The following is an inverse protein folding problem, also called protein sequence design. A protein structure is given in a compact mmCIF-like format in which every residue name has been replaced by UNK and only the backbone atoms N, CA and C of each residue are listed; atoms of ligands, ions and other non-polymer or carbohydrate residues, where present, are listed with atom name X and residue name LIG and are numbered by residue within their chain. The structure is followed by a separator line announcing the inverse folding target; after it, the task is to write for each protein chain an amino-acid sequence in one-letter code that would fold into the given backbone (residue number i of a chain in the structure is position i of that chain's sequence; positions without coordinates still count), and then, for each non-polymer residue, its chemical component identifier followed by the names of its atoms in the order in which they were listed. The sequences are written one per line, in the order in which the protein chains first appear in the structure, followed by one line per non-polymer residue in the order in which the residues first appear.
data_IF_178271671864
#
_entry.id   IF_178271671864
#
_cell.length_a   1.000
_cell.length_b   1.000
_cell.length_c   1.000
_cell.angle_alpha   90.00
_cell.angle_beta   90.00
_cell.angle_gamma   90.00
#
_symmetry.space_group_name_H-M   'P 1'
#
loop_
_entity.id
_entity.type
_entity.pdbx_description
1 polymer ?
#
# COMPACT_ATOMS: atom_id res chain seq x y z
N UNK A 1 -14.89 -9.14 1.49
CA UNK A 1 -15.69 -8.78 0.15
C UNK A 1 -15.07 -9.57 -0.85
N UNK A 2 -16.19 -10.71 -2.26
CA UNK A 2 -15.51 -10.44 -3.19
C UNK A 2 -15.86 -9.21 -4.20
N UNK A 3 -14.95 -9.35 -5.64
CA UNK A 3 -15.43 -8.06 -5.82
C UNK A 3 -16.69 -8.61 -6.78
N UNK A 4 -17.43 -7.44 -7.50
CA UNK A 4 -16.99 -6.01 -6.93
C UNK A 4 -17.19 -4.81 -6.17
N UNK A 5 -17.22 -5.53 -4.64
CA UNK A 5 -18.52 -4.72 -3.49
C UNK A 5 -18.90 -3.76 -4.13
N UNK A 6 -18.85 -2.82 -4.32
CA UNK A 6 -19.67 -1.32 -4.24
C UNK A 6 -20.11 -1.38 -5.81
N UNK A 7 -21.51 -0.67 -5.79
CA UNK A 7 -21.97 -0.42 -7.20
C UNK A 7 -21.31 0.18 -8.09
N UNK A 8 -21.46 -0.27 -9.69
CA UNK A 8 -20.56 0.74 -10.39
C UNK A 8 -21.37 1.91 -10.31
N UNK A 9 -22.08 2.63 -9.76
CA UNK A 9 -22.28 4.55 -10.25
C UNK A 9 -21.17 4.59 -8.96
N UNK A 10 -21.21 3.97 -7.71
CA UNK A 10 -20.65 4.64 -7.04
C UNK A 10 -19.17 4.43 -7.34
N UNK A 11 -18.38 3.76 -7.85
CA UNK A 11 -17.61 3.65 -8.66
C UNK A 11 -17.36 4.68 -9.61
N UNK A 12 -18.26 4.94 -10.10
CA UNK A 12 -18.14 6.41 -11.14
C UNK A 12 -17.55 7.69 -10.96
N UNK A 13 -18.58 7.62 -9.78
CA UNK A 13 -18.59 8.67 -8.78
C UNK A 13 -17.42 9.21 -8.21
N UNK A 14 -16.65 7.99 -7.68
CA UNK A 14 -15.24 8.00 -6.90
C UNK A 14 -14.10 8.48 -7.99
N UNK A 15 -13.97 8.16 -9.16
CA UNK A 15 -13.79 8.58 -10.11
C UNK A 15 -13.98 9.24 -10.61
N UNK A 16 -14.71 9.86 -10.89
CA UNK A 16 -15.06 11.75 -11.19
C UNK A 16 -14.44 12.56 -10.26
N UNK A 17 -14.61 12.18 -9.19
CA UNK A 17 -14.12 13.45 -8.37
C UNK A 17 -12.50 12.93 -7.95
N UNK A 18 -12.00 12.24 -9.25
CA UNK A 18 -10.39 12.70 -9.05
C UNK A 18 -9.64 11.48 -8.08
N UNK A 19 -10.44 10.56 -7.52
CA UNK A 19 -10.08 9.39 -6.56
C UNK A 19 -9.08 8.57 -7.42
N UNK A 20 -8.81 7.62 -6.83
CA UNK A 20 -8.52 6.07 -7.29
C UNK A 20 -9.30 5.11 -6.88
N UNK A 21 -9.73 3.95 -7.71
CA UNK A 21 -10.08 3.14 -7.38
C UNK A 21 -8.66 1.87 -7.00
N UNK A 22 -8.75 1.23 -6.10
CA UNK A 22 -7.69 0.54 -5.30
C UNK A 22 -8.44 -1.08 -5.74
N UNK A 23 -7.20 -1.99 -6.29
CA UNK A 23 -7.70 -3.85 -5.80
C UNK A 23 -7.76 -3.78 -4.57
N UNK A 24 -8.61 -4.74 -4.02
CA UNK A 24 -9.04 -5.90 -2.78
C UNK A 24 -9.21 -6.70 -2.77
N UNK A 25 -7.65 -7.38 -3.30
CA UNK A 25 -7.77 -9.09 -3.09
C UNK A 25 -8.76 -9.72 -2.27
N UNK A 26 -9.38 -10.42 -2.24
CA UNK A 26 -9.93 -11.41 -1.02
C UNK A 26 -10.00 -13.20 -1.36
N UNK A 27 -8.94 -13.25 -1.15
CA UNK A 27 -8.54 -14.84 -1.02
C UNK A 27 -8.98 -15.29 0.56
N UNK A 28 -10.19 -15.39 1.25
CA UNK A 28 -10.55 -15.15 2.59
C UNK A 28 -12.42 -15.69 2.40
N UNK A 29 -12.79 -14.71 1.87
CA UNK A 29 -14.49 -15.16 1.20
C UNK A 29 -14.52 -15.88 0.50
N UNK A 30 -15.25 -17.09 0.86
CA UNK A 30 -15.88 -17.90 0.01
C UNK A 30 -17.55 -17.28 -0.55
N UNK A 31 -17.67 -16.77 -1.25
CA UNK A 31 -19.34 -17.05 -1.30
C UNK A 31 -19.93 -17.95 -1.19
N UNK A 32 -20.52 -18.53 0.10
CA UNK A 32 -21.45 -19.45 -0.47
C UNK A 32 -20.37 -21.02 0.40
N UNK A 33 -19.41 -21.19 0.39
CA UNK A 33 -19.10 -22.48 0.94
C UNK A 33 -18.77 -22.22 2.32
N UNK A 34 -18.45 -23.64 3.18
CA UNK A 34 -18.09 -23.79 4.63
C UNK A 34 -16.31 -23.08 4.60
N UNK A 35 -16.26 -22.73 5.22
CA UNK A 35 -14.91 -22.13 5.46
C UNK A 35 -13.78 -23.72 6.17
N UNK A 36 -13.32 -23.97 5.43
CA UNK A 36 -12.00 -24.89 5.70
C UNK A 36 -10.83 -25.03 5.47
N UNK A 37 -10.03 -24.92 6.26
CA UNK A 37 -8.66 -24.88 5.83
C UNK A 37 -8.03 -25.46 4.65
N UNK A 38 -8.42 -26.00 3.37
CA UNK A 38 -8.58 -26.41 2.33
C UNK A 38 -9.19 -25.85 0.93
N UNK A 39 -10.39 -24.99 1.99
CA UNK A 39 -10.99 -23.97 0.98
C UNK A 39 -10.32 -22.91 1.34
N UNK A 40 -9.96 -22.72 2.15
CA UNK A 40 -8.90 -20.96 1.92
C UNK A 40 -7.70 -21.09 1.71
N UNK A 41 -6.44 -22.36 2.09
CA UNK A 41 -5.75 -22.68 0.86
C UNK A 41 -6.29 -22.26 -0.80
N UNK A 42 -7.02 -22.55 -1.42
CA UNK A 42 -7.56 -22.80 -3.16
C UNK A 42 -8.05 -20.86 -3.17
N UNK A 43 -8.13 -20.29 -2.31
CA UNK A 43 -8.22 -19.19 -2.47
C UNK A 43 -6.95 -18.01 -2.49
N UNK A 44 -5.97 -18.58 -2.00
CA UNK A 44 -4.75 -17.94 -2.61
C UNK A 44 -3.52 -18.30 -3.06
N UNK A 45 -4.60 -17.88 -4.66
CA UNK A 45 -3.25 -18.40 -6.16
C UNK A 45 -3.11 -17.25 -6.84
N UNK A 46 -2.46 -16.90 -7.82
CA UNK A 46 -2.59 -16.54 -9.21
C UNK A 46 -3.79 -16.04 -10.19
N UNK A 47 -4.10 -17.01 -10.31
CA UNK A 47 -5.43 -17.27 -10.85
C UNK A 47 -6.77 -17.10 -10.69
N UNK A 48 -6.81 -16.79 -8.87
CA UNK A 48 -7.79 -16.25 -7.89
C UNK A 48 -7.71 -14.63 -8.18
N UNK A 49 -6.55 -14.51 -7.83
CA UNK A 49 -6.06 -12.71 -7.87
C UNK A 49 -6.56 -12.13 -9.53
N UNK A 50 -6.07 -13.30 -10.31
CA UNK A 50 -5.70 -12.61 -11.46
C UNK A 50 -7.66 -12.29 -12.12
N UNK A 51 -8.64 -13.09 -12.12
CA UNK A 51 -10.36 -13.48 -11.75
C UNK A 51 -10.37 -12.31 -11.67
N UNK A 52 -10.27 -12.48 -10.19
CA UNK A 52 -10.91 -11.08 -9.33
C UNK A 52 -10.74 -9.73 -9.86
N UNK A 53 -9.18 -9.12 -10.11
CA UNK A 53 -8.77 -8.13 -10.81
C UNK A 53 -9.41 -7.64 -12.29
N UNK A 54 -9.36 -9.10 -13.24
CA UNK A 54 -10.51 -8.88 -14.15
C UNK A 54 -11.60 -8.45 -14.38
N UNK A 55 -12.47 -9.13 -12.94
CA UNK A 55 -13.78 -8.61 -12.83
C UNK A 55 -13.81 -7.41 -12.15
N UNK A 56 -13.00 -6.84 -11.59
CA UNK A 56 -13.17 -5.38 -10.62
C UNK A 56 -12.82 -3.80 -12.06
N UNK A 57 -12.05 -4.69 -12.73
CA UNK A 57 -11.50 -3.78 -14.08
C UNK A 57 -13.20 -3.68 -15.13
N UNK A 58 -13.74 -5.04 -15.23
CA UNK A 58 -15.14 -4.99 -16.12
C UNK A 58 -15.96 -4.21 -15.38
N UNK A 59 -16.11 -4.28 -14.15
CA UNK A 59 -17.08 -3.69 -13.44
C UNK A 59 -17.13 -2.33 -13.34
N UNK A 60 -15.77 -1.83 -12.86
CA UNK A 60 -15.69 -0.02 -12.77
C UNK A 60 -15.15 0.59 -14.01
N UNK A 61 -14.91 -0.07 -15.05
CA UNK A 61 -14.29 0.14 -15.91
C UNK A 61 -12.52 1.23 -16.30
N UNK A 62 -11.91 0.97 -15.00
CA UNK A 62 -10.75 1.86 -14.37
C UNK A 62 -9.68 0.27 -14.80
N UNK A 63 -8.90 0.90 -15.66
CA UNK A 63 -7.84 0.10 -16.37
C UNK A 63 -6.61 1.26 -16.74
N UNK A 64 -5.64 0.46 -15.65
CA UNK A 64 -4.76 -0.37 -15.29
C UNK A 64 -5.71 0.15 -13.68
N UNK A 65 -5.70 -1.58 -13.23
CA UNK A 65 -5.92 -0.87 -11.58
C UNK A 65 -4.57 -1.29 -11.27
N UNK A 66 -3.64 -0.11 -10.83
CA UNK A 66 -2.52 0.22 -10.50
C UNK A 66 -1.89 0.18 -8.70
N UNK A 67 -2.95 -0.31 -7.76
CA UNK A 67 -2.83 -0.34 -6.32
C UNK A 67 -3.93 -1.63 -5.88
N UNK A 68 -2.85 -2.33 -5.01
CA UNK A 68 -3.37 -3.58 -4.15
C UNK A 68 -3.88 -2.86 -2.66
N UNK A 69 -4.49 -3.72 -1.94
CA UNK A 69 -4.63 -4.45 -0.34
C UNK A 69 -4.98 -5.12 -0.04
N UNK A 70 -4.66 -6.32 0.43
CA UNK A 70 -5.23 -7.92 0.07
C UNK A 70 -6.40 -7.84 1.85
N UNK A 71 -7.27 -8.23 1.82
CA UNK A 71 -8.26 -8.23 2.76
C UNK A 71 -7.99 -8.74 3.82
N UNK A 72 -7.96 -8.73 4.93
CA UNK A 72 -7.36 -8.59 6.78
C UNK A 72 -5.84 -8.75 6.47
N UNK A 73 -5.26 -8.33 5.38
CA UNK A 73 -3.61 -7.75 5.31
C UNK A 73 -3.20 -9.61 5.30
N UNK A 74 -4.42 -10.66 4.23
CA UNK A 74 -3.56 -11.64 4.45
C UNK A 74 -2.57 -12.20 3.55
N UNK A 75 -1.31 -12.43 4.04
CA UNK A 75 -0.10 -12.85 3.29
C UNK A 75 0.64 -14.94 3.49
N UNK A 76 0.86 -15.00 2.57
CA UNK A 76 1.26 -16.18 2.42
C UNK A 76 3.06 -15.75 1.56
N UNK A 77 3.60 -16.75 1.52
CA UNK A 77 5.19 -17.28 1.46
C UNK A 77 5.81 -16.00 1.62
N UNK A 78 7.26 -16.05 0.52
CA UNK A 78 7.48 -14.59 1.00
C UNK A 78 7.79 -13.87 -0.36
N UNK A 79 7.43 -13.45 -1.40
CA UNK A 79 7.78 -12.35 -2.49
C UNK A 79 6.74 -12.80 -3.38
N UNK A 80 6.70 -14.16 -3.62
CA UNK A 80 5.47 -14.66 -4.47
C UNK A 80 4.48 -13.50 -4.97
N UNK A 81 3.26 -12.88 -3.77
CA UNK A 81 2.50 -11.83 -4.18
C UNK A 81 2.30 -11.01 -4.88
N UNK A 82 3.88 -10.22 -4.51
CA UNK A 82 4.09 -8.66 -4.94
C UNK A 82 4.79 -9.13 -6.88
N UNK A 83 5.33 -10.60 -6.57
CA UNK A 83 5.72 -10.79 -8.07
C UNK A 83 4.47 -11.17 -9.29
N UNK A 84 3.34 -11.54 -8.29
CA UNK A 84 2.08 -11.65 -9.02
C UNK A 84 1.58 -10.28 -9.08
N UNK A 85 1.61 -9.88 -8.37
CA UNK A 85 1.48 -7.93 -8.59
C UNK A 85 1.74 -7.38 -9.87
N UNK A 86 3.29 -7.58 -9.87
CA UNK A 86 3.75 -6.96 -11.14
C UNK A 86 3.41 -7.51 -12.42
N UNK A 87 3.18 -8.80 -12.25
CA UNK A 87 2.77 -9.55 -13.69
C UNK A 87 1.52 -8.97 -13.64
N UNK A 88 0.74 -9.01 -13.11
CA UNK A 88 -0.80 -8.29 -13.31
C UNK A 88 -0.68 -6.88 -13.80
N UNK A 89 0.41 -6.09 -13.84
CA UNK A 89 0.26 -4.23 -13.78
C UNK A 89 -0.02 -3.85 -12.74
N UNK A 90 0.17 -4.49 -11.60
CA UNK A 90 -0.28 -3.98 -10.28
C UNK A 90 1.17 -3.22 -9.98
N UNK A 91 1.16 -2.11 -9.27
CA UNK A 91 2.68 -1.83 -9.17
C UNK A 91 3.08 -0.96 -7.88
N UNK A 92 1.96 -1.11 -6.76
CA UNK A 92 1.61 -0.48 -5.86
C UNK A 92 0.50 -1.57 -4.77
N UNK A 93 1.35 -2.63 -3.93
CA UNK A 93 0.65 -2.93 -2.08
C UNK A 93 0.86 -2.38 -1.17
N UNK A 94 -0.70 -2.48 -0.79
CA UNK A 94 -0.58 -2.24 0.78
C UNK A 94 -1.06 -3.00 1.60
N UNK A 95 -0.45 -4.01 1.59
CA UNK A 95 -0.64 -5.06 2.56
C UNK A 95 -0.12 -5.25 3.92
N UNK A 96 0.78 -4.71 3.59
CA UNK A 96 1.42 -5.27 5.21
C UNK A 96 1.23 -3.51 6.41
N UNK A 97 0.55 -3.50 7.18
CA UNK A 97 0.22 -3.05 8.31
C UNK A 97 -0.43 -3.51 9.41
N UNK A 98 -1.72 -3.04 10.12
CA UNK A 98 -1.46 -3.33 11.18
C UNK A 98 -3.22 -3.96 11.10
N UNK A 99 -3.18 -5.21 11.02
CA UNK A 99 -4.41 -5.91 10.86
C UNK A 99 -5.65 -6.48 12.37
N UNK A 100 -4.78 -5.82 13.64
CA UNK A 100 -5.30 -6.55 14.90
C UNK A 100 -5.16 -5.27 15.92
N UNK A 101 -6.11 -5.01 16.96
CA UNK A 101 -5.40 -4.11 17.51
C UNK A 101 -3.73 -4.98 18.24
N UNK A 102 -3.92 -3.53 18.63
CA UNK A 102 -2.14 -3.79 19.41
C UNK A 102 -1.55 -3.84 18.52
N UNK A 103 -1.22 -4.15 16.82
CA UNK A 103 -0.37 -3.25 16.27
C UNK A 103 -0.01 -2.06 15.53
N UNK A 104 -0.71 -1.34 16.28
CA UNK A 104 -0.78 0.05 15.38
C UNK A 104 0.79 0.69 15.21
N UNK A 105 0.97 1.65 14.77
CA UNK A 105 2.24 1.83 14.15
C UNK A 105 3.14 1.51 12.94
N UNK A 106 4.55 1.15 13.50
CA UNK A 106 5.59 0.89 12.42
C UNK A 106 5.72 -0.91 12.39
N UNK A 107 4.75 -1.82 12.06
CA UNK A 107 5.21 -3.31 12.71
C UNK A 107 5.84 -3.91 11.27
N UNK A 108 5.90 -3.32 10.43
CA UNK A 108 7.27 -3.80 9.29
C UNK A 108 8.11 -2.71 9.40
N UNK A 109 8.39 -1.76 10.47
CA UNK A 109 9.87 -0.90 10.56
C UNK A 109 9.81 -0.13 9.46
N UNK A 110 8.67 0.40 8.51
CA UNK A 110 8.87 1.49 7.61
C UNK A 110 7.61 2.47 7.68
N UNK A 111 7.90 3.79 6.95
CA UNK A 111 6.88 4.27 6.77
C UNK A 111 7.18 5.09 5.23
N UNK A 112 8.34 4.56 4.62
CA UNK A 112 9.03 4.37 3.16
C UNK A 112 8.32 3.63 2.13
N UNK A 113 8.07 3.65 0.81
CA UNK A 113 7.93 2.83 0.16
C UNK A 113 8.99 1.93 -0.41
N UNK A 114 8.71 1.00 -0.37
CA UNK A 114 10.12 -0.21 -0.73
C UNK A 114 9.39 -1.38 -1.78
N UNK A 115 10.28 -1.98 -2.36
CA UNK A 115 10.59 -2.95 -2.95
C UNK A 115 11.29 -4.11 -2.72
N UNK A 116 10.72 -5.62 -2.98
CA UNK A 116 11.37 -6.43 -2.26
C UNK A 116 11.76 -6.96 -3.26
N UNK A 117 12.72 -7.81 -3.12
CA UNK A 117 13.70 -8.74 -4.15
C UNK A 117 13.58 -10.24 -3.83
N UNK A 118 13.58 -10.46 -5.11
CA UNK A 118 12.86 -12.14 -5.59
C UNK A 118 13.81 -13.30 -5.04
N UNK A 119 13.70 -14.18 -5.33
CA UNK A 119 14.68 -15.41 -5.09
C UNK A 119 16.06 -14.99 -6.30
N UNK A 120 15.96 -14.16 -6.87
CA UNK A 120 17.11 -14.28 -7.91
C UNK A 120 17.84 -13.08 -7.58
N UNK A 121 17.40 -12.07 -6.53
CA UNK A 121 18.35 -11.18 -6.32
C UNK A 121 17.99 -9.75 -7.63
N UNK A 122 16.59 -9.80 -8.20
CA UNK A 122 15.85 -9.06 -8.66
C UNK A 122 14.92 -8.15 -8.12
N UNK A 123 14.77 -6.87 -8.09
CA UNK A 123 13.82 -6.07 -7.27
C UNK A 123 12.76 -6.17 -8.20
N UNK A 124 11.92 -6.44 -7.53
CA UNK A 124 10.33 -6.35 -8.03
C UNK A 124 9.51 -5.50 -8.20
N UNK A 125 8.94 -5.35 -9.42
CA UNK A 125 8.57 -4.01 -10.10
C UNK A 125 7.09 -3.56 -9.75
N UNK A 126 6.51 -4.11 -8.03
CA UNK A 126 5.59 -3.79 -7.62
C UNK A 126 6.45 -3.16 -5.86
N UNK A 127 5.75 -1.93 -5.51
CA UNK A 127 6.64 -0.76 -3.95
C UNK A 127 5.36 -1.60 -3.09
N UNK A 128 5.75 -1.47 -2.03
CA UNK A 128 4.65 -1.50 -0.99
C UNK A 128 5.11 -0.56 -0.22
N UNK A 129 3.82 0.40 0.26
CA UNK A 129 3.24 1.09 0.91
C UNK A 129 2.72 0.70 2.48
N UNK A 130 3.28 0.37 3.45
CA UNK A 130 3.12 -0.17 4.71
C UNK A 130 1.93 1.36 5.01
N UNK A 131 0.85 1.21 6.16
CA UNK A 131 -0.04 1.67 6.33
C UNK A 131 0.24 1.38 7.84
N UNK A 132 0.02 2.55 8.92
CA UNK A 132 0.09 2.14 10.32
C UNK A 132 -0.49 2.31 10.95
N UNK A 133 -2.04 2.47 10.68
CA UNK A 133 -3.00 2.62 11.26
C UNK A 133 -4.73 2.32 10.47
N UNK A 134 -5.63 1.65 11.51
CA UNK A 134 -6.76 1.79 10.81
C UNK A 134 -8.11 2.11 11.64
N UNK A 135 -8.93 3.08 11.22
CA UNK A 135 -10.08 3.42 11.89
C UNK A 135 -9.70 3.79 13.52
N UNK A 136 -8.93 4.64 13.74
CA UNK A 136 -8.86 5.45 14.91
C UNK A 136 -9.92 5.78 15.68
N UNK A 137 -9.88 4.82 16.86
CA UNK A 137 -10.62 4.95 18.20
C UNK A 137 -11.15 3.81 18.35
N UNK A 138 -11.19 2.59 16.84
CA UNK A 138 -12.00 1.14 16.93
C UNK A 138 -11.24 0.55 17.04
N UNK A 139 -10.04 0.55 16.03
CA UNK A 139 -8.95 -0.75 15.87
C UNK A 139 -7.67 -0.29 17.02
N UNK A 140 -7.65 0.98 17.10
CA UNK A 140 -6.68 1.52 17.98
C UNK A 140 -6.83 2.43 19.00
N UNK A 141 -5.95 2.63 20.31
CA UNK A 141 -6.32 3.80 21.31
C UNK A 141 -5.86 5.06 19.95
N UNK A 142 -7.37 6.04 20.54
CA UNK A 142 -7.20 7.48 19.75
C UNK A 142 -5.51 8.22 20.15
N UNK A 143 -5.10 7.99 21.52
CA UNK A 143 -3.84 8.77 21.41
C UNK A 143 -2.56 8.55 20.72
N UNK A 144 -2.65 7.54 20.09
CA UNK A 144 -1.92 6.72 18.68
C UNK A 144 -1.30 7.66 17.56
N UNK A 145 -2.11 8.27 17.29
CA UNK A 145 -2.48 9.44 16.38
C UNK A 145 -0.97 10.31 16.20
N UNK A 146 -0.78 10.87 17.11
CA UNK A 146 0.51 12.15 17.10
C UNK A 146 1.91 11.55 17.65
N UNK A 147 1.56 10.32 17.92
CA UNK A 147 2.99 9.27 17.90
C UNK A 147 3.35 9.06 16.60
N UNK A 148 2.44 8.90 16.01
CA UNK A 148 2.67 7.88 14.22
C UNK A 148 3.36 9.57 13.84
N UNK A 149 2.33 10.39 13.88
CA UNK A 149 2.53 11.50 12.89
C UNK A 149 3.99 12.25 12.92
N UNK A 150 4.62 12.31 14.79
CA UNK A 150 5.68 12.49 15.05
C UNK A 150 6.80 11.58 14.29
N UNK A 151 6.57 9.95 14.34
CA UNK A 151 7.42 9.21 13.59
C UNK A 151 7.95 9.58 12.23
N UNK A 152 6.56 9.55 11.65
CA UNK A 152 6.69 9.84 10.57
C UNK A 152 7.14 11.18 9.37
N UNK A 153 6.84 12.12 10.07
CA UNK A 153 7.41 13.73 9.84
C UNK A 153 9.42 13.63 10.54
N UNK A 154 9.39 13.22 11.52
CA UNK A 154 10.85 12.30 11.84
C UNK A 154 11.90 11.48 10.81
N UNK A 155 11.02 10.79 9.96
CA UNK A 155 11.45 10.05 8.85
C UNK A 155 11.34 10.58 7.70
N UNK A 156 10.49 12.09 7.30
CA UNK A 156 10.13 12.27 6.15
C UNK A 156 9.66 11.46 5.28
N UNK A 157 8.43 10.43 5.61
CA UNK A 157 8.03 9.36 5.54
C UNK A 157 6.65 9.97 4.59
N UNK A 158 5.93 8.44 4.35
CA UNK A 158 4.51 8.24 4.16
C UNK A 158 3.15 8.11 5.52
N UNK A 159 2.60 9.01 5.80
CA UNK A 159 1.56 8.89 7.00
C UNK A 159 0.38 8.30 6.06
N UNK A 160 0.02 6.96 6.59
CA UNK A 160 -0.61 5.70 5.55
C UNK A 160 -1.77 4.91 6.55
N UNK A 161 -2.70 5.30 6.86
CA UNK A 161 -4.16 5.30 7.30
C UNK A 161 -5.58 5.03 6.61
N UNK A 162 -5.82 3.90 7.47
CA UNK A 162 -7.09 3.17 6.33
C UNK A 162 -8.34 3.43 7.36
N UNK A 163 -9.55 3.89 6.62
CA UNK A 163 -11.11 4.04 6.88
C UNK A 163 -12.03 3.39 6.11
N UNK A 164 -13.07 2.44 6.87
CA UNK A 164 -13.87 1.50 6.34
C UNK A 164 -14.78 2.30 6.46
N UNK A 165 -15.62 2.60 5.24
CA UNK A 165 -16.85 3.11 5.39
C UNK A 165 -18.11 2.97 6.66
N UNK A 166 -18.02 1.15 6.73
CA UNK A 166 -18.82 0.81 7.95
C UNK A 166 -18.43 1.54 8.97
N UNK A 167 -17.51 1.66 9.33
CA UNK A 167 -17.14 2.60 10.55
C UNK A 167 -16.27 4.41 10.55
N UNK A 168 -16.49 4.62 9.39
CA UNK A 168 -15.76 5.88 9.30
C UNK A 168 -17.46 6.85 9.32
N UNK A 169 -18.47 6.39 9.44
CA UNK A 169 -20.17 6.78 9.49
C UNK A 169 -20.51 7.20 10.92
N UNK A 170 -19.51 6.50 11.65
CA UNK A 170 -19.67 7.01 12.80
C UNK A 170 -19.42 7.70 14.08
N UNK A 171 -19.77 8.24 15.01
CA UNK A 171 -19.69 10.05 14.64
C UNK A 171 -17.51 10.01 14.93
N UNK A 172 -17.31 8.93 16.13
CA UNK A 172 -16.24 8.72 16.90
C UNK A 172 -15.09 8.54 15.75
N UNK A 173 -15.14 7.42 15.06
CA UNK A 173 -14.37 7.61 14.24
C UNK A 173 -14.10 8.15 13.09
N UNK A 174 -15.32 9.22 12.67
CA UNK A 174 -15.52 10.43 11.57
C UNK A 174 -14.37 11.38 12.20
N UNK A 175 -14.95 11.66 13.47
CA UNK A 175 -14.51 13.50 14.45
C UNK A 175 -12.36 12.94 14.60
N UNK A 176 -12.50 11.62 14.56
CA UNK A 176 -11.12 11.34 13.92
C UNK A 176 -10.45 11.03 13.08
N UNK A 177 -10.83 10.89 12.27
CA UNK A 177 -10.53 10.91 10.67
C UNK A 177 -10.53 12.74 10.32
N UNK A 178 -11.04 13.56 10.64
CA UNK A 178 -11.54 14.65 10.59
C UNK A 178 -9.75 15.21 11.04
N UNK A 179 -9.63 14.68 12.19
CA UNK A 179 -8.41 15.44 12.91
C UNK A 179 -7.45 15.00 12.51
N UNK A 180 -7.02 13.41 11.74
CA UNK A 180 -6.12 13.36 11.58
C UNK A 180 -5.59 14.04 10.22
N UNK A 181 -6.86 14.34 9.27
CA UNK A 181 -6.70 15.11 8.16
C UNK A 181 -6.26 16.17 8.44
N UNK A 182 -6.52 16.74 9.67
CA UNK A 182 -6.25 18.46 9.97
C UNK A 182 -4.97 18.24 10.64
N UNK A 183 -4.35 17.76 11.54
CA UNK A 183 -2.92 17.58 11.79
C UNK A 183 -2.17 17.16 11.09
N UNK A 184 -2.45 16.63 9.58
CA UNK A 184 -1.47 16.33 8.62
C UNK A 184 -1.30 17.93 8.11
N UNK A 185 -2.59 18.42 7.34
CA UNK A 185 -2.44 19.36 6.90
C UNK A 185 -1.60 20.82 7.86
N UNK A 186 -1.71 20.67 8.92
CA UNK A 186 -0.75 21.80 10.05
C UNK A 186 0.96 21.34 9.98
N UNK A 187 0.91 19.94 9.57
CA UNK A 187 2.64 19.18 9.66
C UNK A 187 2.91 19.83 8.19
N UNK A 188 2.44 20.40 7.26
CA UNK A 188 2.44 20.54 5.66
C UNK A 188 2.55 19.17 5.28
N UNK A 189 1.58 18.55 4.94
CA UNK A 189 1.61 17.29 4.49
C UNK A 189 1.05 17.05 3.05
N UNK A 190 1.91 16.47 2.28
CA UNK A 190 1.00 16.34 0.92
C UNK A 190 -0.04 15.44 0.68
N UNK A 191 -1.11 15.57 0.28
CA UNK A 191 -2.13 14.40 0.47
C UNK A 191 -1.94 13.90 -1.16
N UNK A 192 -1.77 12.49 -1.20
CA UNK A 192 -1.04 11.97 -2.93
C UNK A 192 -2.38 10.64 -2.68
N UNK A 193 -2.29 10.21 -3.81
CA UNK A 193 -2.56 8.96 -4.01
C UNK A 193 -1.75 7.97 -4.34
N UNK A 194 -1.86 6.61 -3.92
CA UNK A 194 -0.85 5.41 -3.59
C UNK A 194 -0.74 5.33 -5.16
N UNK A 195 -1.02 5.06 -6.17
CA UNK A 195 -0.40 5.89 -7.72
C UNK A 195 0.30 6.52 -7.82
N UNK A 196 -0.09 8.05 -7.52
CA UNK A 196 1.10 8.92 -7.65
C UNK A 196 2.43 8.99 -6.87
N UNK A 197 2.31 8.37 -5.58
CA UNK A 197 3.31 8.04 -4.68
C UNK A 197 4.22 6.70 -5.59
N UNK A 198 3.42 5.95 -6.01
CA UNK A 198 4.45 5.15 -6.64
C UNK A 198 4.78 5.46 -7.67
N UNK A 199 4.32 5.97 -9.00
CA UNK A 199 4.82 6.52 -9.83
C UNK A 199 5.82 7.49 -9.34
N UNK A 200 5.85 8.13 -8.73
CA UNK A 200 7.22 9.04 -8.39
C UNK A 200 8.17 8.57 -7.73
N UNK A 201 8.22 7.70 -6.70
CA UNK A 201 9.29 6.45 -6.38
C UNK A 201 9.77 6.05 -7.79
N UNK A 202 8.75 5.43 -8.54
CA UNK A 202 10.07 4.74 -9.51
C UNK A 202 10.74 5.61 -10.94
N UNK A 203 9.86 7.20 -10.97
CA UNK A 203 10.66 8.04 -11.58
C UNK A 203 12.28 8.48 -11.42
N UNK A 204 11.80 9.14 -9.91
CA UNK A 204 12.91 9.18 -8.92
C UNK A 204 14.05 8.00 -8.91
N UNK A 205 13.86 6.84 -8.96
CA UNK A 205 14.62 6.02 -9.30
C UNK A 205 15.16 6.04 -10.51
N UNK A 206 14.32 6.17 -11.40
CA UNK A 206 15.29 6.14 -12.86
C UNK A 206 16.11 7.35 -12.92
N UNK A 207 15.33 8.30 -12.54
CA UNK A 207 16.05 10.01 -12.68
C UNK A 207 17.93 10.02 -12.03
N UNK A 208 18.11 9.15 -10.59
CA UNK A 208 18.89 8.64 -9.95
C UNK A 208 20.19 7.61 -10.80
N UNK A 209 19.32 6.66 -11.32
CA UNK A 209 20.18 5.80 -11.89
C UNK A 209 20.74 6.88 -13.22
N UNK A 210 20.43 7.56 -13.60
CA UNK A 210 20.80 8.65 -14.80
C UNK A 210 21.58 9.40 -14.56
N UNK A 211 22.15 9.45 -13.39
CA UNK A 211 22.78 10.08 -12.78
C UNK A 211 22.31 11.66 -11.94
N UNK A 212 21.14 11.68 -12.69
CA UNK A 212 20.48 13.23 -11.65
C UNK A 212 20.31 12.90 -10.12
N UNK A 213 21.39 13.96 -10.05
CA UNK A 213 20.87 14.33 -8.47
C UNK A 213 19.52 14.72 -7.78
N UNK A 214 19.25 13.95 -6.93
CA UNK A 214 17.87 14.18 -5.71
C UNK A 214 18.07 15.75 -5.84
N UNK A 215 16.44 15.85 -5.27
CA UNK A 215 16.08 17.47 -5.26
C UNK A 215 17.04 17.66 -3.88
N UNK A 216 17.73 17.21 -2.93
CA UNK A 216 18.39 17.64 -1.55
C UNK A 216 20.02 17.92 -1.96
N UNK A 217 20.73 16.88 -3.24
CA UNK A 217 21.58 17.33 -3.90
C UNK A 217 22.00 15.61 -3.29
N UNK A 218 21.60 14.59 -2.16
CA UNK A 218 21.71 13.37 -2.09
C UNK A 218 22.39 12.52 -3.09
N UNK A 219 23.51 12.16 -3.54
CA UNK A 219 24.28 11.04 -3.90
C UNK A 219 23.57 9.63 -3.29
N UNK A 220 23.03 8.99 -4.25
CA UNK A 220 22.59 7.11 -3.92
C UNK A 220 24.26 6.52 -3.42
N UNK A 221 24.44 5.83 -2.50
CA UNK A 221 25.04 5.14 -2.32
C UNK A 221 24.83 3.89 -2.63
N UNK A 222 25.47 2.72 -3.17
CA UNK A 222 25.19 1.55 -3.06
C UNK A 222 26.06 0.90 -1.96
N UNK A 223 25.37 -0.19 -1.21
CA UNK A 223 26.57 -0.98 -0.59
C UNK A 223 26.61 -2.38 -1.19
N UNK A 224 27.46 -2.91 -1.59
CA UNK A 224 28.30 -3.84 -1.17
C UNK A 224 28.77 -4.67 0.01
N UNK A 225 27.68 -5.54 -0.64
CA UNK A 225 27.21 -6.77 0.70
C UNK A 225 28.61 -7.28 1.39
N UNK A 226 29.55 -7.51 0.60
CA UNK A 226 31.29 -7.69 1.10
C UNK A 226 32.18 -6.60 1.73
N UNK A 227 31.42 -5.49 1.55
CA UNK A 227 32.21 -4.24 2.26
C UNK A 227 31.12 -3.54 3.63
N UNK A 228 32.00 -2.57 4.62
CA UNK A 228 30.91 -2.28 5.87
C UNK A 228 30.97 -1.06 5.00
N UNK A 229 30.59 -0.32 4.18
CA UNK A 229 31.09 1.32 3.64
C UNK A 229 29.75 0.77 2.93
N UNK A 230 29.24 2.21 2.74
CA UNK A 230 28.05 3.04 1.71
C UNK A 230 29.42 3.38 0.20
N UNK A 231 29.10 3.13 -1.10
CA UNK A 231 29.92 3.68 -1.77
C UNK A 231 28.88 4.28 -2.63
N UNK A 232 29.28 5.68 -3.06
CA UNK A 232 28.85 6.11 -4.24
C UNK A 232 28.14 5.63 -5.13
N UNK A 233 26.81 5.32 -6.37
CA UNK A 233 26.45 5.02 -7.21
C UNK A 233 27.43 6.00 -8.66
N UNK A 234 28.43 5.79 -9.21
CA UNK A 234 29.01 6.33 -10.07
C UNK A 234 28.20 6.00 -10.83
N UNK A 235 27.75 6.91 -11.59
CA UNK A 235 26.88 6.06 -13.14
C UNK A 235 27.65 6.59 -14.41
N UNK A 236 29.11 5.50 -14.43
CA UNK A 236 30.14 5.93 -15.58
C UNK A 236 28.81 5.56 -16.64
N UNK A 237 28.69 7.16 -17.56
CA UNK A 237 28.14 7.23 -18.82
C UNK A 237 28.01 5.65 -20.20
#
# INVERSE_FOLDING_TARGET
MQPPGYSKSLCQEILSHGHEIGFHFDAISNAGKKKTLKSMSRLWSFTELERQLKTLQKHTGAFPLYTNKNHYTRWEGRTEFLEWCEELGIRVDQTKGPSKCGTQGFPFGSCHPWQAMNIDGKLIGCLEISFQSQDFGLQGPEDTMDILLDGVVKAAGVAHVIFHPAHATKPRVNALMHEFITKCKELGASFMKSRDIGEWVFKRKLAIAKGIQDLDGASIKERDPRKKDWVPITTNS
#
